data_IF_387029628718
#
_entry.id   IF_387029628718
#
_cell.length_a   1.000
_cell.length_b   1.000
_cell.length_c   1.000
_cell.angle_alpha   90.00
_cell.angle_beta   90.00
_cell.angle_gamma   90.00
#
_symmetry.space_group_name_H-M   'P 1'
#
loop_
_entity.id
_entity.type
_entity.pdbx_description
1 polymer ?
#
# COMPACT_ATOMS: atom_id res chain seq x y z
N UNK A 1 -31.48 -0.89 -6.98
CA UNK A 1 -32.16 -1.94 -5.62
C UNK A 1 -30.94 -1.09 -4.40
N UNK A 2 -31.21 -0.83 -3.06
CA UNK A 2 -30.76 -0.36 -2.48
C UNK A 2 -31.01 -2.14 -0.78
N UNK A 3 -29.84 -2.41 -0.66
CA UNK A 3 -29.53 -3.50 0.70
C UNK A 3 -30.05 -2.83 1.74
N UNK A 4 -30.73 -3.22 2.11
CA UNK A 4 -31.05 -2.99 3.78
C UNK A 4 -30.07 -3.34 4.89
N UNK A 5 -29.86 -2.50 6.32
CA UNK A 5 -29.14 -3.05 6.96
C UNK A 5 -28.88 -4.66 7.22
N UNK A 6 -30.04 -5.56 7.10
CA UNK A 6 -30.24 -6.91 7.36
C UNK A 6 -29.77 -7.82 6.46
N UNK A 7 -30.17 -7.12 5.46
CA UNK A 7 -29.60 -7.71 4.25
C UNK A 7 -27.68 -7.56 4.08
N UNK A 8 -27.50 -6.52 4.46
CA UNK A 8 -26.07 -6.32 4.65
C UNK A 8 -25.50 -7.22 5.51
N UNK A 9 -26.00 -6.98 6.69
CA UNK A 9 -25.28 -8.18 7.50
C UNK A 9 -25.49 -9.62 7.11
N UNK A 10 -26.45 -10.02 6.63
CA UNK A 10 -26.92 -10.91 5.98
C UNK A 10 -25.94 -11.83 5.15
N UNK A 11 -25.49 -10.74 4.02
CA UNK A 11 -24.62 -10.92 3.35
C UNK A 11 -23.03 -11.21 2.99
N UNK A 12 -22.61 -10.56 4.35
CA UNK A 12 -21.13 -10.31 5.01
C UNK A 12 -21.25 -11.60 5.23
N UNK A 13 -21.66 -12.13 6.52
CA UNK A 13 -22.08 -13.49 6.59
C UNK A 13 -21.55 -14.76 6.35
N UNK A 14 -22.62 -14.78 5.14
CA UNK A 14 -22.10 -15.84 4.11
C UNK A 14 -21.34 -15.82 2.72
N UNK A 15 -20.47 -14.48 2.90
CA UNK A 15 -19.29 -14.12 2.11
C UNK A 15 -17.94 -14.98 3.66
N UNK A 16 -18.75 -14.14 4.77
CA UNK A 16 -17.31 -14.65 5.78
C UNK A 16 -17.14 -16.31 5.38
N UNK A 17 -18.41 -16.74 6.01
CA UNK A 17 -18.37 -18.41 6.12
C UNK A 17 -18.16 -19.20 5.07
N UNK A 18 -18.10 -18.19 4.09
CA UNK A 18 -17.84 -18.93 2.11
C UNK A 18 -16.07 -18.84 2.15
N UNK A 19 -15.67 -17.59 2.23
CA UNK A 19 -14.04 -17.55 2.79
C UNK A 19 -13.21 -18.23 3.41
N UNK A 20 -13.83 -18.35 4.89
CA UNK A 20 -13.21 -19.44 5.40
C UNK A 20 -13.38 -20.65 5.12
N UNK A 21 -14.12 -21.72 4.69
CA UNK A 21 -14.38 -22.51 4.29
C UNK A 21 -13.50 -23.13 3.19
N UNK A 22 -13.34 -22.09 1.96
CA UNK A 22 -12.22 -21.74 1.11
C UNK A 22 -10.97 -22.08 1.78
N UNK A 23 -10.29 -21.22 3.15
CA UNK A 23 -9.00 -20.48 3.36
C UNK A 23 -8.81 -22.34 3.75
N UNK A 24 -9.47 -23.04 4.80
CA UNK A 24 -9.28 -23.94 5.74
C UNK A 24 -9.53 -25.48 4.89
N UNK A 25 -10.20 -25.36 4.20
CA UNK A 25 -10.33 -26.23 3.15
C UNK A 25 -8.78 -26.59 1.92
N UNK A 26 -8.40 -25.30 1.52
CA UNK A 26 -6.81 -25.19 0.90
C UNK A 26 -6.31 -25.80 1.78
N UNK A 27 -5.27 -26.59 0.96
CA UNK A 27 -3.93 -27.42 1.12
C UNK A 27 -2.89 -27.26 0.35
N UNK A 28 -2.77 -26.01 -0.65
CA UNK A 28 -1.57 -25.58 -1.21
C UNK A 28 -1.47 -23.83 -1.31
N UNK A 29 -0.32 -23.65 -0.48
CA UNK A 29 -0.36 -21.99 0.01
C UNK A 29 -0.54 -21.19 -1.19
N UNK A 30 -0.04 -21.75 -2.46
CA UNK A 30 -0.46 -20.93 -3.81
C UNK A 30 -1.96 -20.83 -3.52
N UNK A 31 -2.90 -21.03 -3.80
CA UNK A 31 -4.33 -21.22 -3.20
C UNK A 31 -4.54 -19.78 -2.68
N UNK A 32 -3.84 -20.35 -1.43
CA UNK A 32 -4.42 -19.36 -0.34
C UNK A 32 -3.59 -17.88 -0.58
N UNK A 33 -2.88 -18.51 -1.03
CA UNK A 33 -2.36 -16.84 -1.71
C UNK A 33 -3.03 -15.91 -3.00
N UNK A 34 -3.73 -16.44 -3.67
CA UNK A 34 -4.50 -16.11 -5.00
C UNK A 34 -5.78 -15.78 -4.12
N UNK A 35 -6.20 -16.31 -2.27
CA UNK A 35 -7.70 -15.40 -1.87
C UNK A 35 -6.84 -14.75 -1.09
N UNK A 36 -5.61 -14.29 -0.83
CA UNK A 36 -4.85 -13.00 0.09
C UNK A 36 -4.73 -11.98 -1.22
N UNK A 37 -4.16 -12.24 -1.97
CA UNK A 37 -4.09 -10.82 -3.40
C UNK A 37 -5.62 -10.74 -3.69
N UNK A 38 -6.71 -11.82 -3.77
CA UNK A 38 -7.99 -11.34 -4.43
C UNK A 38 -8.60 -10.65 -3.37
N UNK A 39 -8.46 -10.35 -1.94
CA UNK A 39 -9.06 -9.71 -0.98
C UNK A 39 -8.56 -8.93 -0.38
N UNK A 40 -7.11 -8.39 -0.77
CA UNK A 40 -5.87 -7.72 -0.56
C UNK A 40 -5.64 -7.94 0.97
N UNK A 41 -5.64 -8.83 1.58
CA UNK A 41 -5.61 -9.70 2.75
C UNK A 41 -3.59 -9.38 3.07
N UNK A 42 -2.62 -8.79 3.59
CA UNK A 42 -1.79 -9.19 4.31
C UNK A 42 -1.49 -10.02 5.59
N UNK A 43 -0.95 -11.08 6.01
CA UNK A 43 -0.41 -11.78 7.13
C UNK A 43 0.67 -10.97 7.74
N UNK A 44 0.71 -9.66 7.48
CA UNK A 44 2.42 -8.94 7.93
C UNK A 44 1.83 -8.35 9.55
N UNK A 45 2.70 -9.06 10.86
CA UNK A 45 3.08 -8.64 11.60
C UNK A 45 3.79 -7.04 11.33
N UNK A 46 3.33 -6.35 10.86
CA UNK A 46 3.59 -5.02 10.74
C UNK A 46 4.32 -4.14 12.54
N UNK A 47 5.08 -3.81 12.67
CA UNK A 47 5.83 -3.71 13.88
C UNK A 47 4.79 -1.91 13.90
N UNK A 48 4.44 -1.22 12.99
CA UNK A 48 3.88 0.03 13.10
C UNK A 48 2.62 0.28 13.61
N UNK A 49 1.85 0.78 14.42
CA UNK A 49 0.37 1.27 14.40
C UNK A 49 -0.19 2.14 13.49
N UNK A 50 -1.01 1.62 13.32
CA UNK A 50 -2.26 2.68 12.07
C UNK A 50 -3.15 3.57 12.81
N UNK A 51 -3.04 4.95 12.42
CA UNK A 51 -4.10 5.74 12.79
C UNK A 51 -4.75 6.65 11.84
N UNK A 52 -5.70 6.39 11.50
CA UNK A 52 -6.86 6.66 10.47
C UNK A 52 -6.82 8.39 10.62
N UNK A 53 -5.90 9.40 12.06
CA UNK A 53 -5.86 10.79 12.10
C UNK A 53 -4.36 11.18 11.57
N UNK A 54 -3.55 10.34 11.19
CA UNK A 54 -2.18 10.74 11.34
C UNK A 54 -1.39 10.12 10.44
N UNK A 55 -1.50 8.81 10.40
CA UNK A 55 -1.16 8.22 9.36
C UNK A 55 -1.11 8.15 8.08
N UNK A 56 0.04 8.43 7.17
CA UNK A 56 -0.03 8.82 5.93
C UNK A 56 0.36 7.48 5.00
N UNK A 57 0.05 7.43 3.64
CA UNK A 57 0.38 6.64 2.72
C UNK A 57 1.53 7.93 1.98
N UNK A 58 2.57 7.22 1.75
CA UNK A 58 3.90 7.81 1.14
C UNK A 58 4.17 7.11 -0.63
N UNK A 59 3.67 8.34 -1.08
CA UNK A 59 3.93 7.74 -2.44
C UNK A 59 5.35 8.19 -3.35
N UNK A 60 6.39 7.41 -3.58
CA UNK A 60 7.71 7.77 -3.96
C UNK A 60 7.92 7.06 -5.24
N UNK A 61 7.94 8.37 -5.70
CA UNK A 61 8.70 7.76 -7.21
C UNK A 61 8.10 8.67 -8.54
N UNK A 62 8.59 8.75 -9.85
CA UNK A 62 7.99 9.75 -10.86
C UNK A 62 6.82 9.22 -11.34
N UNK A 63 5.94 9.47 -11.33
CA UNK A 63 4.48 9.68 -11.83
C UNK A 63 4.22 9.74 -13.57
N UNK A 64 3.36 8.95 -13.99
CA UNK A 64 2.69 8.51 -15.53
C UNK A 64 1.92 9.85 -16.27
N UNK A 65 1.03 10.27 -14.97
CA UNK A 65 0.22 11.32 -15.36
C UNK A 65 0.50 12.42 -14.64
N UNK A 66 -0.82 13.89 -14.52
CA UNK A 66 -0.61 14.45 -13.68
C UNK A 66 -0.93 14.02 -11.82
N UNK A 67 -0.57 14.72 -11.39
CA UNK A 67 -0.82 14.78 -9.64
C UNK A 67 -2.02 14.30 -9.44
N UNK A 68 -2.49 15.44 -9.95
CA UNK A 68 -4.18 15.73 -9.65
C UNK A 68 -5.23 14.16 -9.78
N UNK A 69 -4.52 13.81 -10.93
CA UNK A 69 -5.31 12.63 -11.03
C UNK A 69 -5.23 11.34 -9.90
N UNK A 70 -4.19 11.45 -9.49
CA UNK A 70 -3.95 10.35 -8.13
C UNK A 70 -4.33 11.00 -7.10
N UNK A 71 -4.45 12.43 -6.53
CA UNK A 71 -5.21 12.85 -5.57
C UNK A 71 -6.97 12.01 -5.49
N UNK A 72 -7.21 12.64 -6.99
CA UNK A 72 -8.82 12.23 -7.45
C UNK A 72 -9.01 10.47 -7.20
N UNK A 73 -8.13 10.07 -7.26
CA UNK A 73 -7.89 8.18 -7.55
C UNK A 73 -8.10 8.93 -5.89
N UNK A 74 -7.63 8.67 -4.91
CA UNK A 74 -7.70 8.60 -3.33
C UNK A 74 -8.63 8.81 -2.91
N UNK A 75 -9.27 10.13 -3.84
CA UNK A 75 -10.30 10.94 -2.82
C UNK A 75 -11.87 9.90 -3.53
N UNK A 76 -11.64 9.13 -4.57
CA UNK A 76 -12.99 8.08 -5.03
C UNK A 76 -12.45 7.01 -4.19
N UNK A 77 -11.75 6.95 -3.12
CA UNK A 77 -11.68 5.31 -2.29
C UNK A 77 -11.64 6.00 -0.87
N UNK A 78 -11.96 7.31 -0.35
CA UNK A 78 -12.16 8.00 0.58
C UNK A 78 -10.62 7.91 1.59
N UNK A 79 -9.70 8.48 1.06
CA UNK A 79 -8.67 8.37 1.69
C UNK A 79 -8.77 10.42 1.79
N UNK A 80 -8.14 10.81 2.58
CA UNK A 80 -7.92 12.14 2.68
C UNK A 80 -7.05 12.57 1.92
N UNK A 81 -7.05 13.81 1.67
CA UNK A 81 -5.31 14.47 0.69
C UNK A 81 -4.78 14.75 2.52
N UNK A 82 -4.52 15.27 3.46
CA UNK A 82 -3.85 14.79 4.35
C UNK A 82 -3.28 13.46 5.15
N UNK A 83 -4.02 12.24 4.36
CA UNK A 83 -3.16 11.22 4.62
C UNK A 83 -2.53 10.43 3.51
N UNK A 84 -2.23 11.17 2.69
CA UNK A 84 -1.33 11.19 1.04
C UNK A 84 -0.08 12.23 0.92
N UNK A 85 1.24 11.34 0.98
CA UNK A 85 1.97 11.99 0.59
C UNK A 85 2.95 11.89 -0.66
N UNK A 86 2.81 12.95 -1.33
CA UNK A 86 3.82 12.47 -2.87
C UNK A 86 5.01 13.04 -2.65
N UNK A 87 6.07 12.47 -2.85
CA UNK A 87 7.42 12.85 -3.54
C UNK A 87 7.60 12.15 -4.75
N UNK A 88 6.85 12.88 -5.48
CA UNK A 88 6.97 12.24 -7.28
C UNK A 88 7.97 13.48 -7.85
N UNK A 89 8.51 14.24 -7.45
CA UNK A 89 9.20 15.22 -8.02
C UNK A 89 11.07 14.41 -8.00
N UNK A 90 11.90 14.98 -8.70
CA UNK A 90 13.37 14.03 -9.20
C UNK A 90 13.80 14.81 -8.10
N UNK A 91 14.11 16.34 -7.49
CA UNK A 91 14.47 17.18 -6.99
C UNK A 91 14.32 16.57 -5.07
N UNK A 92 13.13 16.11 -4.76
CA UNK A 92 12.33 16.13 -3.76
C UNK A 92 12.94 14.73 -3.49
N UNK A 93 12.80 13.57 -4.69
CA UNK A 93 13.27 11.70 -4.52
C UNK A 93 14.82 12.35 -4.38
N UNK A 94 15.63 13.28 -5.15
CA UNK A 94 17.38 12.88 -4.20
C UNK A 94 17.36 13.50 -2.82
N UNK A 95 16.39 14.65 -2.45
CA UNK A 95 16.38 14.97 -0.90
C UNK A 95 16.11 14.29 -0.10
N UNK A 96 15.21 13.56 -0.28
CA UNK A 96 14.44 12.33 0.38
C UNK A 96 15.48 11.48 1.49
N UNK A 97 14.97 11.62 2.54
CA UNK A 97 15.85 10.70 3.78
C UNK A 97 14.72 9.25 3.78
N UNK A 98 15.43 8.49 3.75
CA UNK A 98 15.27 7.32 3.67
C UNK A 98 15.58 6.68 5.26
N UNK A 99 15.64 7.45 6.37
CA UNK A 99 16.10 6.79 7.76
C UNK A 99 14.92 7.70 8.42
N UNK A 100 14.18 8.56 7.73
CA UNK A 100 13.01 9.00 7.98
C UNK A 100 11.68 7.53 7.91
N UNK A 101 12.20 7.14 7.41
CA UNK A 101 10.98 5.87 7.19
C UNK A 101 11.33 4.84 8.15
N UNK A 102 12.49 4.69 9.07
CA UNK A 102 12.95 3.47 9.75
C UNK A 102 12.46 3.61 11.38
N UNK A 103 11.32 2.90 11.71
CA UNK A 103 10.34 3.08 12.81
C UNK A 103 9.48 4.06 13.07
N UNK A 104 9.08 4.59 11.98
CA UNK A 104 8.47 5.65 11.86
C UNK A 104 6.94 4.92 11.83
N UNK A 105 6.24 6.14 13.04
CA UNK A 105 4.65 6.18 12.78
C UNK A 105 3.81 6.78 12.45
N UNK A 106 4.64 7.88 11.51
CA UNK A 106 4.04 8.73 10.48
C UNK A 106 3.46 8.04 8.90
N UNK A 107 4.24 6.68 9.00
CA UNK A 107 3.77 6.13 7.27
C UNK A 107 3.09 5.37 7.34
N UNK A 108 2.28 4.68 7.16
CA UNK A 108 1.50 3.54 6.90
C UNK A 108 1.94 2.35 5.95
N UNK A 109 2.22 2.59 4.66
CA UNK A 109 2.49 2.07 3.55
C UNK A 109 3.82 3.39 2.70
N UNK A 110 4.54 2.32 1.67
CA UNK A 110 4.99 3.06 1.02
C UNK A 110 4.50 2.53 -0.51
N UNK A 111 4.11 2.95 -1.50
CA UNK A 111 3.92 2.98 -2.83
C UNK A 111 5.13 3.33 -3.54
N UNK A 112 5.88 3.08 -4.07
CA UNK A 112 7.64 2.61 -4.76
C UNK A 112 7.22 2.89 -6.09
N UNK A 113 7.20 3.90 -6.94
CA UNK A 113 8.07 3.69 -8.44
C UNK A 113 8.90 3.64 -8.95
N UNK A 114 9.22 4.31 -10.19
CA UNK A 114 10.70 5.40 -10.86
C UNK A 114 11.15 5.70 -10.13
N UNK A 115 12.55 5.42 -9.24
CA UNK A 115 13.46 6.50 -8.02
C UNK A 115 14.45 6.92 -8.75
N UNK A 116 15.36 7.71 -8.64
CA UNK A 116 16.71 7.68 -8.64
C UNK A 116 17.55 6.94 -7.82
N UNK A 117 18.70 6.35 -8.63
CA UNK A 117 19.51 5.42 -8.02
C UNK A 117 20.14 6.15 -6.46
N UNK A 118 20.32 7.58 -6.75
CA UNK A 118 20.95 8.27 -5.15
C UNK A 118 19.76 8.67 -4.88
N UNK A 119 19.24 8.03 -3.92
CA UNK A 119 17.87 8.59 -2.33
C UNK A 119 18.80 8.63 -1.34
N UNK A 120 18.90 9.96 -0.97
CA UNK A 120 19.81 10.30 0.61
C UNK A 120 19.69 9.04 1.78
N UNK A 121 21.12 8.42 2.24
CA UNK A 121 21.04 7.93 4.02
C UNK A 121 20.25 6.45 3.31
N UNK A 122 20.34 5.88 2.58
CA UNK A 122 20.01 4.59 2.46
C UNK A 122 20.67 3.01 2.59
N UNK A 123 22.11 4.14 3.37
CA UNK A 123 23.12 3.43 4.17
C UNK A 123 24.10 2.50 2.78
N UNK A 124 24.56 1.18 3.14
CA UNK A 124 25.24 0.31 2.36
C UNK A 124 24.28 -0.22 0.90
N UNK A 125 23.01 -0.09 0.67
CA UNK A 125 22.16 -0.69 0.15
C UNK A 125 22.08 -0.33 -1.27
N UNK A 126 21.84 -1.22 -2.59
CA UNK A 126 21.76 -0.56 -3.57
C UNK A 126 20.42 0.03 -3.88
N UNK A 127 19.75 0.30 -3.44
CA UNK A 127 18.34 1.40 -3.17
C UNK A 127 17.38 1.32 -2.37
N UNK A 128 16.66 2.04 -2.01
CA UNK A 128 15.78 2.38 -0.68
C UNK A 128 14.59 1.21 -0.83
N UNK A 129 14.70 0.60 -2.41
CA UNK A 129 13.85 -0.66 -1.92
C UNK A 129 14.41 -2.14 -1.26
N UNK A 130 15.99 -2.20 -1.90
CA UNK A 130 16.97 -3.03 -1.24
C UNK A 130 16.41 -3.19 0.55
N UNK A 131 16.92 -1.75 1.13
CA UNK A 131 17.39 -1.56 2.41
C UNK A 131 15.57 -1.93 2.72
N UNK A 132 14.23 -1.44 2.15
CA UNK A 132 13.32 -2.04 2.86
C UNK A 132 13.14 -3.51 2.69
N UNK A 133 13.31 -3.76 1.79
CA UNK A 133 12.77 -5.13 1.74
C UNK A 133 13.91 -6.21 2.54
N UNK A 134 15.23 -5.70 2.90
CA UNK A 134 16.21 -6.58 3.64
C UNK A 134 15.50 -6.35 5.35
N UNK A 135 15.11 -5.30 5.72
CA UNK A 135 14.59 -5.29 6.92
C UNK A 135 12.93 -4.45 7.23
N UNK A 136 11.80 -5.88 6.70
CA UNK A 136 10.92 -5.18 6.60
C UNK A 136 9.93 -5.15 8.04
N UNK A 137 10.87 -5.10 9.49
CA UNK A 137 9.91 -5.34 10.45
C UNK A 137 10.25 -4.08 11.03
N UNK A 138 11.16 -2.82 10.47
CA UNK A 138 11.83 -1.81 10.84
C UNK A 138 11.59 -0.64 10.12
N UNK A 139 10.48 -1.00 8.36
CA UNK A 139 10.07 0.20 7.82
C UNK A 139 8.37 -0.01 7.79
N UNK A 140 7.67 0.64 7.00
CA UNK A 140 6.38 1.25 6.46
C UNK A 140 6.18 -0.24 5.36
N UNK A 141 5.15 -0.84 5.22
CA UNK A 141 4.99 -1.74 4.42
C UNK A 141 5.23 -0.89 3.08
N UNK A 142 5.85 -1.88 2.05
CA UNK A 142 6.35 -1.57 0.84
C UNK A 142 5.21 -2.18 -0.15
N UNK A 143 5.28 -1.20 -0.84
CA UNK A 143 4.30 -1.89 -2.42
C UNK A 143 5.00 -0.99 -3.42
N UNK A 144 5.22 -2.08 -4.91
CA UNK A 144 5.97 -1.77 -5.76
C UNK A 144 5.33 -1.45 -6.70
N UNK A 145 4.65 -0.21 -7.65
CA UNK A 145 4.41 0.26 -8.63
C UNK A 145 4.88 -0.77 -9.58
N UNK A 146 4.49 -1.49 -10.14
CA UNK A 146 4.68 -2.61 -12.02
C UNK A 146 3.70 -2.05 -12.77
N UNK A 147 4.34 -1.75 -14.00
CA UNK A 147 3.24 -2.11 -15.16
C UNK A 147 4.28 -2.12 -15.95
N UNK A 148 4.27 -3.37 -17.06
CA UNK A 148 4.38 -4.06 -18.04
C UNK A 148 6.41 -4.33 -17.83
N UNK A 149 6.25 -5.32 -16.63
CA UNK A 149 7.49 -5.42 -15.95
C UNK A 149 8.71 -4.54 -15.33
N UNK A 150 8.27 -3.55 -15.95
CA UNK A 150 8.48 -1.90 -14.94
C UNK A 150 8.61 -1.39 -13.78
N UNK A 151 9.26 -0.86 -12.77
CA UNK A 151 8.72 0.59 -11.76
C UNK A 151 8.14 1.70 -13.04
N UNK A 152 6.79 1.61 -12.55
CA UNK A 152 5.66 2.41 -13.02
C UNK A 152 4.65 2.71 -12.27
N UNK A 153 4.49 3.97 -11.85
CA UNK A 153 2.77 4.47 -11.16
C UNK A 153 1.81 4.87 -11.96
N UNK A 154 1.02 3.91 -12.41
CA UNK A 154 -0.10 4.88 -12.89
C UNK A 154 -1.25 4.60 -12.60
N UNK A 155 -2.32 5.83 -12.96
CA UNK A 155 -3.42 6.23 -11.81
C UNK A 155 -4.46 4.45 -11.95
N UNK A 156 -3.83 3.42 -12.63
CA UNK A 156 -4.49 2.25 -12.76
C UNK A 156 -4.27 1.24 -11.92
N UNK A 157 -3.17 1.31 -11.74
CA UNK A 157 -2.09 0.37 -10.75
C UNK A 157 -1.97 0.87 -9.52
N UNK A 158 -1.95 2.21 -9.26
CA UNK A 158 -2.26 3.26 -8.06
C UNK A 158 -3.47 2.69 -7.08
N UNK A 159 -4.65 2.36 -7.69
CA UNK A 159 -5.90 2.31 -7.37
C UNK A 159 -6.16 1.12 -6.45
N UNK A 160 -4.87 0.03 -7.44
CA UNK A 160 -4.85 -1.29 -7.07
C UNK A 160 -4.24 -1.38 -5.47
N UNK A 161 -3.34 -0.47 -6.05
CA UNK A 161 -2.16 -1.03 -4.34
C UNK A 161 -2.86 -0.04 -3.23
N UNK A 162 -3.78 1.11 -3.33
CA UNK A 162 -4.07 1.99 -2.17
C UNK A 162 -5.12 1.31 -1.70
N UNK A 163 -5.90 -0.01 -2.29
CA UNK A 163 -6.89 -1.03 -2.18
C UNK A 163 -5.95 -1.97 -0.99
N UNK A 164 -4.40 -2.48 -1.20
CA UNK A 164 -3.71 -3.25 -0.62
C UNK A 164 -3.04 -2.60 0.48
N UNK A 165 -3.22 -1.06 0.64
CA UNK A 165 -2.32 -0.39 1.75
C UNK A 165 -3.28 -0.98 3.25
N UNK A 166 -2.20 -0.81 4.28
CA UNK A 166 -2.53 -0.89 5.42
C UNK A 166 -3.97 -0.35 5.84
N UNK A 167 -3.22 1.53 5.58
CA UNK A 167 -4.06 1.92 5.71
C UNK A 167 -5.60 2.02 5.50
N UNK A 168 -5.62 1.92 4.15
CA UNK A 168 -7.16 1.49 3.62
C UNK A 168 -7.98 0.14 3.86
N UNK A 169 -7.03 -0.70 4.60
CA UNK A 169 -7.68 -1.92 5.34
C UNK A 169 -8.44 -1.52 7.07
N UNK A 170 -7.87 -0.79 7.51
CA UNK A 170 -7.63 -0.48 9.12
C UNK A 170 -8.20 0.56 9.23
N UNK A 171 -8.07 1.90 8.38
CA UNK A 171 -8.58 3.14 8.94
C UNK A 171 -9.82 3.96 8.23
N UNK A 172 -10.30 2.96 6.68
CA UNK A 172 -11.55 3.27 6.44
C UNK A 172 -13.03 2.68 6.80
#
# INVERSE_FOLDING_TARGET
MRYTHKQKSAILQKIIDKISKEIFHTTEDSEIDAIINKYGVTLEESAMPINKNTSTILVLGALKGRKSDYQMTAKKLNIPENNIEFVDDYSKMHSFNAEQLRYSDRYSDIIIGPTPHSIKNKGDFSSVIAMIENNPKEYPKLLKAIANNSLKITTSNFKELLQQTRYYQEAI
#
